data_IF_623739763806
#
_entry.id   IF_623739763806
#
_cell.length_a   1.000
_cell.length_b   1.000
_cell.length_c   1.000
_cell.angle_alpha   90.00
_cell.angle_beta   90.00
_cell.angle_gamma   90.00
#
_symmetry.space_group_name_H-M   'P 1'
#
loop_
_entity.id
_entity.type
_entity.pdbx_description
1 polymer ?
#
# COMPACT_ATOMS: atom_id res chain seq x y z
N UNK A 1 14.37 15.09 -5.49
CA UNK A 1 14.00 15.51 -4.16
C UNK A 1 12.61 16.63 -4.31
N UNK A 2 11.53 16.33 -4.22
CA UNK A 2 10.52 17.24 -4.66
C UNK A 2 10.38 18.18 -3.39
N UNK A 3 11.00 19.79 -3.43
CA UNK A 3 10.52 20.73 -2.24
C UNK A 3 9.22 20.91 -1.64
N UNK A 4 8.32 20.64 -2.55
CA UNK A 4 6.83 20.88 -2.31
C UNK A 4 6.27 19.85 -1.46
N UNK A 5 6.72 18.71 -2.03
CA UNK A 5 6.20 17.54 -1.16
C UNK A 5 7.11 17.40 0.56
N UNK A 6 8.08 17.83 0.37
CA UNK A 6 9.34 17.92 2.19
C UNK A 6 8.07 19.03 2.69
N UNK A 7 8.15 20.17 2.03
CA UNK A 7 6.86 20.69 3.02
C UNK A 7 6.15 20.74 3.53
N UNK A 8 4.96 19.88 2.44
CA UNK A 8 4.16 19.44 3.27
C UNK A 8 3.42 18.52 3.59
N UNK A 9 5.29 17.74 3.87
CA UNK A 9 5.40 16.65 4.81
C UNK A 9 5.39 17.27 6.07
N UNK A 10 5.89 18.20 6.24
CA UNK A 10 6.68 19.03 7.33
C UNK A 10 5.45 19.75 8.36
N UNK A 11 4.49 20.13 7.29
CA UNK A 11 3.62 20.97 7.48
C UNK A 11 2.76 19.73 8.40
N UNK A 12 1.77 18.49 7.38
CA UNK A 12 1.45 17.83 7.79
C UNK A 12 1.43 16.93 9.15
N UNK A 13 3.24 16.83 9.52
CA UNK A 13 4.43 15.89 10.76
C UNK A 13 3.57 17.21 11.54
N UNK A 14 3.41 18.47 11.55
CA UNK A 14 3.86 19.81 12.90
C UNK A 14 2.38 20.01 12.77
N UNK A 15 1.71 20.49 12.41
CA UNK A 15 0.28 20.80 12.50
C UNK A 15 -0.95 19.70 12.71
N UNK A 16 -0.34 18.26 12.58
CA UNK A 16 -1.12 17.54 13.26
C UNK A 16 -0.72 16.79 14.12
N UNK A 17 0.46 16.63 14.56
CA UNK A 17 1.33 15.94 15.60
C UNK A 17 1.51 14.90 15.10
N UNK A 18 1.90 14.40 14.21
CA UNK A 18 1.79 13.23 13.37
C UNK A 18 3.52 11.86 14.76
N UNK A 19 3.57 10.70 14.59
CA UNK A 19 4.08 9.89 15.50
C UNK A 19 5.01 9.55 14.08
N UNK A 20 4.69 9.78 13.20
CA UNK A 20 5.52 9.20 11.88
C UNK A 20 5.01 9.83 10.52
N UNK A 21 6.21 9.35 9.51
CA UNK A 21 5.85 9.72 8.07
C UNK A 21 4.71 9.51 7.54
N UNK A 22 3.89 10.73 6.70
CA UNK A 22 2.84 10.44 6.13
C UNK A 22 3.40 9.37 4.66
N UNK A 23 3.17 8.64 3.76
CA UNK A 23 3.36 7.90 3.67
C UNK A 23 3.25 8.19 1.46
N UNK A 24 3.92 8.26 0.65
CA UNK A 24 4.04 8.42 -0.68
C UNK A 24 3.82 6.95 -1.29
N UNK A 25 2.90 7.13 -2.23
CA UNK A 25 2.22 5.74 -2.81
C UNK A 25 2.51 6.04 -4.29
N UNK A 26 3.33 5.45 -4.87
CA UNK A 26 3.41 5.29 -6.68
C UNK A 26 2.99 3.96 -7.04
N UNK A 27 2.19 4.04 -8.02
CA UNK A 27 1.47 3.02 -8.97
C UNK A 27 2.96 2.90 -10.27
N UNK A 28 3.70 2.14 -10.64
CA UNK A 28 4.97 2.22 -11.58
C UNK A 28 4.64 0.78 -12.74
N UNK A 29 4.74 1.12 -14.05
CA UNK A 29 4.41 0.55 -15.06
C UNK A 29 5.65 0.07 -15.26
N UNK A 30 6.76 0.26 -14.63
CA UNK A 30 7.92 0.00 -14.94
C UNK A 30 8.81 0.08 -13.79
N UNK A 31 9.50 -1.32 -13.04
CA UNK A 31 10.03 -1.21 -12.01
C UNK A 31 11.24 -0.91 -11.74
N UNK A 32 11.88 -0.49 -12.54
CA UNK A 32 12.92 0.18 -12.38
C UNK A 32 13.16 1.57 -11.94
N UNK A 33 12.01 2.04 -11.90
CA UNK A 33 11.56 3.79 -11.84
C UNK A 33 12.11 3.30 -10.19
N UNK A 34 11.63 2.19 -9.33
CA UNK A 34 11.84 2.70 -7.69
C UNK A 34 13.48 1.76 -7.26
N UNK A 35 14.33 2.57 -8.21
CA UNK A 35 15.85 2.02 -8.19
C UNK A 35 16.27 2.72 -6.74
N UNK A 36 16.68 2.02 -6.02
CA UNK A 36 17.27 2.36 -4.77
C UNK A 36 16.26 2.24 -3.72
N UNK A 37 15.31 1.75 -3.92
CA UNK A 37 14.01 1.08 -3.22
C UNK A 37 13.95 -0.33 -2.78
N UNK A 38 14.55 -0.77 -1.35
CA UNK A 38 14.26 -2.23 -1.06
C UNK A 38 13.35 -3.26 -1.29
N UNK A 39 13.52 -3.99 -2.09
CA UNK A 39 12.79 -5.05 -2.06
C UNK A 39 12.54 -6.24 -1.34
N UNK A 40 11.74 -6.01 -0.12
CA UNK A 40 11.63 -6.98 0.51
C UNK A 40 10.85 -8.28 0.26
N UNK A 41 11.39 -9.13 0.63
CA UNK A 41 11.19 -10.13 0.26
C UNK A 41 9.59 -10.93 1.48
N UNK A 42 8.62 -11.59 0.76
CA UNK A 42 7.39 -12.07 1.41
C UNK A 42 6.91 -11.15 2.63
N UNK A 43 6.06 -9.49 1.96
CA UNK A 43 6.04 -8.33 2.35
C UNK A 43 4.48 -8.71 1.70
N UNK A 44 3.67 -8.74 2.56
CA UNK A 44 1.64 -7.78 2.68
C UNK A 44 2.12 -6.18 2.42
N UNK A 45 1.18 -5.35 1.25
CA UNK A 45 1.13 -4.11 1.38
C UNK A 45 1.42 -3.46 2.63
N UNK A 46 0.09 -3.52 3.95
CA UNK A 46 0.24 -2.95 4.95
C UNK A 46 1.62 -3.25 5.23
N UNK A 47 2.54 -4.05 5.73
CA UNK A 47 3.51 -4.28 5.97
C UNK A 47 4.78 -3.00 5.38
N UNK A 48 4.75 -3.10 4.24
CA UNK A 48 5.30 -1.84 3.41
C UNK A 48 4.80 -1.04 3.40
N UNK A 49 3.77 -0.16 3.88
CA UNK A 49 3.48 1.18 4.62
C UNK A 49 3.77 1.08 5.74
N UNK A 50 3.85 0.41 6.50
CA UNK A 50 4.21 -0.10 7.98
C UNK A 50 5.91 0.53 7.99
N UNK A 51 6.68 0.00 7.18
CA UNK A 51 8.10 0.27 6.53
C UNK A 51 8.52 1.64 6.50
N UNK A 52 7.70 2.26 5.01
CA UNK A 52 7.70 3.64 4.36
C UNK A 52 7.47 4.38 6.03
N UNK A 53 6.35 4.55 6.57
CA UNK A 53 6.03 5.68 8.06
C UNK A 53 6.92 5.70 9.00
N UNK A 54 7.94 4.88 8.97
CA UNK A 54 9.12 4.29 9.72
C UNK A 54 10.61 4.66 9.26
N UNK A 55 10.59 5.74 7.58
CA UNK A 55 11.54 6.03 7.41
C UNK A 55 11.72 5.73 6.34
N UNK A 56 11.96 4.07 5.84
CA UNK A 56 11.90 3.25 5.05
C UNK A 56 11.73 3.64 3.31
N UNK A 57 12.47 3.58 2.15
CA UNK A 57 12.23 3.47 0.71
C UNK A 57 11.42 2.08 0.41
N UNK A 58 10.90 1.31 0.14
CA UNK A 58 10.54 0.36 -0.44
C UNK A 58 9.85 0.07 -1.79
N UNK A 59 10.08 -1.10 -2.39
CA UNK A 59 8.99 -1.68 -3.53
C UNK A 59 8.29 -2.90 -3.58
N UNK A 60 7.12 -3.01 -3.61
CA UNK A 60 5.96 -4.00 -3.33
C UNK A 60 6.01 -4.76 -5.25
N UNK A 61 6.17 -5.44 -5.52
CA UNK A 61 6.50 -6.16 -6.77
C UNK A 61 5.23 -7.41 -6.73
N UNK A 62 5.25 -8.33 -7.94
CA UNK A 62 4.65 -9.37 -7.96
C UNK A 62 5.47 -10.70 -7.19
N UNK A 63 6.62 -10.55 -7.04
CA UNK A 63 7.83 -11.45 -6.88
C UNK A 63 8.20 -11.59 -5.28
N UNK A 64 7.98 -10.41 -4.54
CA UNK A 64 8.13 -10.12 -3.42
C UNK A 64 6.65 -9.34 -2.38
N UNK A 65 5.73 -9.96 -3.11
CA UNK A 65 4.54 -9.66 -2.59
C UNK A 65 4.05 -11.39 -1.73
N UNK A 66 3.72 -11.72 -0.40
CA UNK A 66 2.97 -12.78 0.24
C UNK A 66 1.38 -12.25 0.13
N UNK A 67 0.27 -10.99 0.39
CA UNK A 67 -1.15 -11.01 0.37
C UNK A 67 -1.13 -11.69 -0.83
N UNK A 68 -1.81 -12.58 -0.95
CA UNK A 68 -2.51 -12.96 -2.21
C UNK A 68 -3.90 -11.97 -2.62
N UNK A 69 -4.48 -11.18 -1.77
CA UNK A 69 -5.77 -9.99 -1.85
C UNK A 69 -5.01 -9.00 -2.56
N UNK A 70 -3.95 -8.46 -1.74
CA UNK A 70 -3.29 -7.37 -2.45
C UNK A 70 -2.54 -7.47 -3.89
N UNK A 71 -1.68 -8.57 -4.02
CA UNK A 71 -1.47 -9.11 -5.23
C UNK A 71 -2.45 -9.29 -6.61
N UNK A 72 -3.83 -9.97 -6.16
CA UNK A 72 -4.64 -9.54 -7.09
C UNK A 72 -5.08 -7.96 -7.24
N UNK A 73 -5.58 -7.33 -6.29
CA UNK A 73 -5.99 -5.34 -6.34
C UNK A 73 -4.91 -5.10 -7.29
N UNK A 74 -3.69 -5.36 -6.93
CA UNK A 74 -2.33 -4.24 -7.92
C UNK A 74 -2.44 -5.12 -9.42
N UNK A 75 -3.64 -5.91 -9.36
CA UNK A 75 -3.00 -6.39 -10.79
C UNK A 75 -1.93 -7.32 -11.00
N UNK A 76 -1.06 -7.72 -10.08
CA UNK A 76 0.17 -8.58 -10.00
C UNK A 76 0.00 -10.11 -10.34
N UNK A 77 -0.87 -10.75 -9.77
CA UNK A 77 -1.24 -11.82 -9.81
C UNK A 77 -2.75 -12.52 -9.77
N UNK A 78 -3.51 -13.65 -10.22
CA UNK A 78 -4.64 -13.82 -9.95
C UNK A 78 -5.34 -13.72 -8.59
N UNK A 79 -6.43 -13.80 -8.89
CA UNK A 79 -7.40 -13.86 -7.46
C UNK A 79 -7.09 -15.79 -7.35
N UNK A 80 -6.94 -15.97 -6.51
CA UNK A 80 -7.21 -17.05 -5.68
C UNK A 80 -8.42 -17.50 -5.80
N UNK A 81 -9.03 -18.95 -6.69
CA UNK A 81 -10.62 -19.54 -6.28
C UNK A 81 -10.63 -19.73 -4.81
N UNK A 82 -10.28 -19.93 -3.71
CA UNK A 82 -10.30 -20.28 -2.89
C UNK A 82 -10.59 -18.51 -1.60
N UNK A 83 -10.20 -18.04 -2.39
CA UNK A 83 -10.16 -16.40 -1.60
C UNK A 83 -11.47 -15.68 -2.44
N UNK A 84 -11.68 -16.42 -3.42
CA UNK A 84 -12.75 -15.41 -4.47
C UNK A 84 -13.97 -16.25 -4.00
N UNK A 85 -14.16 -17.35 -3.55
CA UNK A 85 -15.13 -17.95 -2.81
C UNK A 85 -15.17 -17.89 -1.50
N UNK A 86 -14.23 -16.96 -0.58
CA UNK A 86 -14.34 -16.21 0.51
C UNK A 86 -14.06 -17.52 1.61
N UNK A 87 -13.85 -18.84 1.05
CA UNK A 87 -13.40 -19.87 2.28
C UNK A 87 -12.05 -19.65 2.71
N UNK A 88 -11.14 -19.28 1.94
CA UNK A 88 -9.99 -18.62 2.57
C UNK A 88 -10.38 -17.91 3.78
N UNK A 89 -10.83 -16.50 3.68
CA UNK A 89 -10.99 -15.51 5.07
C UNK A 89 -11.47 -16.36 6.27
N UNK A 90 -12.93 -17.02 5.57
CA UNK A 90 -12.95 -17.95 6.96
C UNK A 90 -12.31 -19.03 7.40
N UNK A 91 -11.34 -19.57 6.95
CA UNK A 91 -10.30 -20.68 7.42
C UNK A 91 -9.33 -19.90 8.23
N UNK A 92 -9.02 -18.37 7.76
CA UNK A 92 -8.21 -17.01 8.53
C UNK A 92 -8.98 -16.69 9.48
N UNK A 93 -10.35 -17.08 10.13
CA UNK A 93 -11.02 -16.33 11.58
C UNK A 93 -11.52 -14.89 11.12
N UNK A 94 -11.04 -14.16 9.58
CA UNK A 94 -11.41 -12.81 9.12
C UNK A 94 -13.53 -13.02 9.22
N UNK A 95 -13.65 -14.00 8.83
CA UNK A 95 -14.74 -13.49 8.67
C UNK A 95 -15.80 -14.66 9.27
N UNK A 96 -17.09 -14.52 9.36
CA UNK A 96 -18.02 -15.65 10.15
C UNK A 96 -18.95 -16.83 9.08
N UNK A 97 -18.81 -16.46 7.69
CA UNK A 97 -19.09 -17.42 6.51
C UNK A 97 -18.50 -17.22 4.87
N UNK A 98 -18.53 -17.23 4.08
CA UNK A 98 -17.84 -17.55 2.87
C UNK A 98 -18.47 -16.63 2.34
N UNK A 99 -19.60 -16.27 2.38
CA UNK A 99 -20.59 -14.98 2.03
C UNK A 99 -19.96 -14.18 2.27
N UNK A 100 -19.56 -13.75 3.23
CA UNK A 100 -19.59 -12.26 3.66
C UNK A 100 -17.85 -12.40 3.35
N UNK A 101 -17.10 -12.85 3.39
CA UNK A 101 -16.17 -12.71 2.69
C UNK A 101 -15.49 -12.58 0.85
N UNK A 102 -16.76 -13.45 0.75
CA UNK A 102 -16.97 -13.21 -1.11
C UNK A 102 -17.52 -12.20 -1.35
N UNK A 103 -18.65 -11.07 -0.77
CA UNK A 103 -19.37 -10.31 -0.34
C UNK A 103 -17.75 -9.09 -0.55
N UNK A 104 -16.94 -9.06 0.34
CA UNK A 104 -15.55 -8.22 0.57
C UNK A 104 -14.71 -7.88 -0.73
N UNK A 105 -14.11 -9.51 -1.23
CA UNK A 105 -13.80 -9.75 -2.16
C UNK A 105 -13.91 -9.38 -3.34
N UNK A 106 -15.48 -9.63 -3.27
CA UNK A 106 -16.46 -8.74 -4.89
C UNK A 106 -16.23 -7.44 -4.61
N UNK A 107 -16.31 -6.60 -3.93
CA UNK A 107 -16.50 -5.18 -3.64
C UNK A 107 -15.14 -4.93 -3.85
N UNK A 108 -14.18 -5.41 -3.87
CA UNK A 108 -12.64 -4.94 -4.05
C UNK A 108 -12.38 -4.18 -5.61
N UNK A 109 -11.92 -2.66 -5.22
CA UNK A 109 -11.53 -1.90 -6.72
C UNK A 109 -10.43 -2.90 -6.92
N UNK A 110 -10.38 -3.45 -8.26
CA UNK A 110 -8.71 -3.97 -9.00
C UNK A 110 -8.33 -3.11 -10.02
N UNK A 111 -6.49 -2.89 -10.17
CA UNK A 111 -6.17 -2.26 -11.27
C UNK A 111 -6.26 -3.35 -11.64
N UNK A 112 -6.01 -3.06 -13.11
CA UNK A 112 -5.82 -3.80 -14.75
C UNK A 112 -5.17 -4.81 -14.67
N UNK A 113 -4.73 -6.17 -14.94
CA UNK A 113 -3.78 -6.88 -14.83
C UNK A 113 -2.97 -6.51 -15.64
N UNK A 114 -1.77 -6.39 -15.44
CA UNK A 114 -0.29 -6.44 -15.86
C UNK A 114 -0.08 -4.74 -16.19
N UNK A 115 -1.01 -4.05 -15.97
CA UNK A 115 -0.73 -2.46 -15.96
C UNK A 115 0.62 -1.84 -15.28
N UNK A 116 0.60 -2.24 -13.46
CA UNK A 116 1.78 -1.70 -12.94
C UNK A 116 2.52 -2.89 -13.06
N UNK A 117 4.21 -2.68 -13.12
CA UNK A 117 5.04 -3.85 -12.68
C UNK A 117 5.01 -3.85 -10.80
N UNK A 118 5.10 -2.18 -9.91
CA UNK A 118 5.66 -2.43 -9.09
C UNK A 118 4.42 -1.57 -7.99
N UNK A 119 4.02 -1.20 -7.11
CA UNK A 119 4.07 -0.35 -5.99
C UNK A 119 5.22 0.31 -5.32
N UNK A 120 5.30 1.59 -5.40
CA UNK A 120 6.72 2.35 -4.53
C UNK A 120 6.12 3.38 -3.22
N UNK A 121 6.80 2.57 -2.17
CA UNK A 121 6.42 3.43 -1.14
C UNK A 121 7.77 4.21 -0.34
N UNK A 122 7.24 5.07 -0.12
CA UNK A 122 8.62 6.33 0.81
C UNK A 122 8.02 7.44 1.74
N UNK A 123 8.52 7.67 2.39
CA UNK A 123 8.39 8.70 3.65
C UNK A 123 7.95 9.85 2.18
N UNK A 124 7.25 10.47 2.26
CA UNK A 124 6.53 11.60 1.88
C UNK A 124 7.38 12.72 1.79
N UNK A 125 7.97 13.23 2.63
CA UNK A 125 9.39 13.94 2.81
C UNK A 125 10.53 13.65 1.68
N UNK A 126 10.88 12.60 1.78
CA UNK A 126 11.67 11.84 0.79
C UNK A 126 11.77 11.25 -0.48
N UNK A 127 10.48 11.62 -0.72
CA UNK A 127 9.89 11.08 -1.94
C UNK A 127 10.32 11.62 -3.53
N UNK A 128 11.10 10.78 -4.44
CA UNK A 128 11.49 11.21 -5.71
C UNK A 128 10.93 11.53 -6.55
N UNK A 129 9.66 10.99 -6.50
CA UNK A 129 8.32 10.97 -7.74
C UNK A 129 7.36 11.75 -6.98
N UNK A 130 6.08 11.98 -7.58
CA UNK A 130 5.07 12.69 -7.50
C UNK A 130 3.84 11.40 -7.26
N UNK A 131 3.50 11.69 -5.74
CA UNK A 131 2.76 10.06 -5.55
C UNK A 131 1.36 10.27 -6.20
N UNK A 132 0.78 9.29 -6.15
CA UNK A 132 -0.48 9.14 -6.34
C UNK A 132 -1.56 9.14 -5.23
N UNK A 133 -0.96 8.52 -4.36
CA UNK A 133 -1.53 8.12 -2.80
C UNK A 133 -0.86 9.19 -2.09
N UNK A 134 -0.98 9.49 -1.31
CA UNK A 134 -0.32 10.14 0.67
C UNK A 134 -1.31 8.84 1.24
N UNK A 135 -0.96 8.51 1.87
CA UNK A 135 -1.47 7.35 3.12
C UNK A 135 -0.97 8.53 4.44
N UNK A 136 -1.89 8.64 5.22
CA UNK A 136 -1.92 9.23 6.65
C UNK A 136 -2.23 8.05 7.61
N UNK A 137 -1.60 7.53 8.81
CA UNK A 137 -2.34 6.78 9.61
C UNK A 137 -1.74 7.74 11.10
N UNK A 138 -2.95 8.21 11.64
CA UNK A 138 -2.82 8.83 13.10
C UNK A 138 -3.94 8.50 13.66
N UNK A 139 -4.27 9.33 15.20
CA UNK A 139 -5.44 8.78 15.87
C UNK A 139 -6.53 10.29 15.16
N UNK A 140 -7.99 9.65 15.09
CA UNK A 140 -9.08 10.08 14.70
C UNK A 140 -8.95 11.61 14.84
N UNK A 141 -8.70 12.06 15.77
CA UNK A 141 -8.69 13.41 15.99
C UNK A 141 -7.93 14.65 15.09
N UNK A 142 -6.61 13.55 14.80
CA UNK A 142 -5.77 14.29 13.69
C UNK A 142 -6.17 14.20 11.89
N UNK A 143 -6.85 12.85 12.06
CA UNK A 143 -6.99 12.58 10.62
C UNK A 143 -8.42 13.62 10.19
N UNK A 144 -9.03 14.15 11.31
CA UNK A 144 -10.43 15.16 10.79
C UNK A 144 -10.08 16.64 10.34
N UNK A 145 -8.70 16.76 10.28
CA UNK A 145 -8.10 18.01 9.43
C UNK A 145 -6.94 17.92 8.21
N UNK A 146 -7.42 16.38 7.63
CA UNK A 146 -6.77 16.33 6.59
C UNK A 146 -7.82 16.70 4.91
#
# INVERSE_FOLDING_TARGET
MNPKLREAAGTLKSVLGLQTEPVAVKFLTDATQAQGYEALPNRRYCQMVMEARRGRKVVLTADNIACPAAAAVFGFKPLPPKLASGEMLVAFGIFGSPEAGKATIDSMRRLEPGEYAAVALSPLETADFEPDVVVVEAAIEQLMWI
#
